data_IF_662065259690
#
_entry.id   IF_662065259690
#
_cell.length_a   1.000
_cell.length_b   1.000
_cell.length_c   1.000
_cell.angle_alpha   90.00
_cell.angle_beta   90.00
_cell.angle_gamma   90.00
#
_symmetry.space_group_name_H-M   'P 1'
#
loop_
_entity.id
_entity.type
_entity.pdbx_description
1 polymer ?
#
# COMPACT_ATOMS: atom_id res chain seq x y z
N UNK A 1 6.30 -14.29 1.35
CA UNK A 1 7.68 -13.53 0.63
C UNK A 1 8.23 -12.50 1.47
N UNK A 2 7.92 -11.59 1.60
CA UNK A 2 8.70 -10.62 2.26
C UNK A 2 9.39 -10.52 4.16
N UNK A 3 8.80 -11.31 4.57
CA UNK A 3 9.29 -12.26 6.12
C UNK A 3 10.76 -13.50 5.40
N UNK A 4 10.29 -14.23 4.17
CA UNK A 4 11.40 -14.54 3.70
C UNK A 4 12.89 -14.06 3.23
N UNK A 5 12.44 -13.51 2.80
CA UNK A 5 13.71 -12.10 2.05
C UNK A 5 14.35 -11.25 3.63
N UNK A 6 13.96 -11.82 4.65
CA UNK A 6 14.09 -11.24 5.76
C UNK A 6 13.92 -9.27 6.36
N UNK A 7 12.51 -8.71 5.73
CA UNK A 7 12.08 -7.93 5.82
C UNK A 7 10.37 -7.83 5.95
N UNK A 8 9.90 -8.17 7.14
CA UNK A 8 8.82 -8.49 7.43
C UNK A 8 7.73 -7.15 7.48
N UNK A 9 6.86 -7.26 7.27
CA UNK A 9 5.87 -6.31 7.36
C UNK A 9 5.40 -6.00 8.87
N UNK A 10 5.14 -4.02 8.66
CA UNK A 10 4.88 -3.99 10.28
C UNK A 10 4.00 -3.62 10.42
N UNK A 11 3.82 -4.40 11.95
CA UNK A 11 2.33 -4.54 12.41
C UNK A 11 2.09 -5.90 12.05
N UNK A 12 2.58 -6.84 11.27
CA UNK A 12 2.15 -7.78 11.21
C UNK A 12 2.02 -9.26 12.63
N UNK A 13 0.98 -9.95 12.61
CA UNK A 13 0.81 -10.19 13.83
C UNK A 13 1.24 -11.76 13.89
N UNK A 14 1.27 -12.51 12.49
CA UNK A 14 1.73 -13.48 12.29
C UNK A 14 3.33 -13.95 12.11
N UNK A 15 4.16 -13.38 11.03
CA UNK A 15 5.51 -13.18 10.40
C UNK A 15 6.57 -12.27 11.57
N UNK A 16 6.39 -12.08 12.92
CA UNK A 16 7.17 -11.10 13.69
C UNK A 16 8.62 -11.66 14.13
N UNK A 17 8.77 -12.81 13.24
CA UNK A 17 10.26 -13.79 13.94
C UNK A 17 11.70 -12.80 13.66
N UNK A 18 11.54 -12.09 12.82
CA UNK A 18 12.55 -11.17 11.89
C UNK A 18 12.95 -9.29 11.96
N UNK A 19 11.60 -9.26 12.68
CA UNK A 19 11.11 -7.81 13.02
C UNK A 19 12.00 -6.73 13.81
N UNK A 20 12.49 -6.26 13.50
CA UNK A 20 13.47 -5.08 13.87
C UNK A 20 13.00 -5.05 15.75
N UNK A 21 13.35 -4.54 16.54
CA UNK A 21 13.08 -4.19 17.49
C UNK A 21 12.38 -2.86 17.53
N UNK A 22 12.97 -2.01 16.94
CA UNK A 22 11.93 -0.61 16.70
C UNK A 22 10.75 -0.64 16.05
N UNK A 23 10.42 -1.71 15.37
CA UNK A 23 9.47 -2.07 14.38
C UNK A 23 8.18 -2.44 15.42
N UNK A 24 9.01 -3.21 16.29
CA UNK A 24 8.06 -3.58 17.70
C UNK A 24 7.28 -2.73 18.67
N UNK A 25 8.14 -1.66 18.92
CA UNK A 25 7.44 -0.52 19.72
C UNK A 25 6.62 0.47 19.47
N UNK A 26 6.49 0.27 17.68
CA UNK A 26 5.41 0.81 16.67
C UNK A 26 3.88 0.42 16.88
N UNK A 27 2.84 1.19 17.46
CA UNK A 27 1.32 0.92 18.02
C UNK A 27 0.09 1.10 16.37
N UNK A 28 1.30 -0.68 15.80
CA UNK A 28 0.76 -0.36 14.66
C UNK A 28 -0.27 -1.61 14.57
N UNK A 29 -1.02 -1.90 15.24
CA UNK A 29 -1.19 -3.55 15.07
C UNK A 29 -1.83 -4.31 14.22
N UNK A 30 -2.13 -4.06 12.68
CA UNK A 30 -2.14 -4.46 11.78
C UNK A 30 -1.51 -4.30 10.51
N UNK A 31 -1.38 -5.32 9.46
CA UNK A 31 0.08 -4.90 8.12
C UNK A 31 -0.17 -4.16 8.11
N UNK A 32 1.15 -3.34 7.47
CA UNK A 32 1.32 -2.04 7.03
C UNK A 32 1.40 -2.33 5.42
N UNK A 33 0.46 -2.99 5.07
CA UNK A 33 0.05 -3.44 3.51
C UNK A 33 -1.19 -2.82 3.05
N UNK A 34 -1.32 -2.29 1.73
CA UNK A 34 -2.42 -1.38 0.93
C UNK A 34 -2.64 -2.04 -0.51
N UNK A 35 -3.71 -2.31 -0.86
CA UNK A 35 -3.72 -2.77 -2.07
C UNK A 35 -4.00 -1.51 -2.81
N UNK A 36 -3.71 -0.77 -3.33
CA UNK A 36 -3.59 0.50 -4.08
C UNK A 36 -4.21 0.74 -5.22
N UNK A 37 -4.14 -0.19 -6.09
CA UNK A 37 -4.12 -0.54 -7.21
C UNK A 37 -4.95 -1.82 -7.94
N UNK A 38 -6.29 -1.71 -8.41
CA UNK A 38 -6.72 -3.69 -8.85
C UNK A 38 -7.54 -3.40 -10.41
N UNK A 39 -6.88 -3.87 -11.64
CA UNK A 39 -6.66 -3.95 -12.99
C UNK A 39 -7.38 -5.49 -12.48
N UNK A 40 -8.46 -5.52 -13.74
CA UNK A 40 -9.38 -6.82 -14.17
C UNK A 40 -9.65 -6.76 -15.14
N UNK A 41 -10.01 -8.04 -15.87
CA UNK A 41 -11.16 -7.58 -17.82
C UNK A 41 -12.34 -7.92 -16.67
N UNK A 42 -13.28 -7.31 -16.74
CA UNK A 42 -14.92 -7.13 -16.64
C UNK A 42 -15.19 -8.21 -17.10
N UNK A 43 -16.44 -9.28 -16.49
CA UNK A 43 -16.42 -10.63 -16.79
C UNK A 43 -17.50 -10.42 -17.89
N UNK A 44 -18.39 -9.70 -17.57
CA UNK A 44 -19.65 -9.19 -18.45
C UNK A 44 -19.32 -8.14 -19.79
N UNK A 45 -18.22 -7.37 -19.49
CA UNK A 45 -18.16 -5.94 -20.91
C UNK A 45 -17.25 -6.48 -21.28
N UNK A 46 -15.86 -7.73 -21.16
CA UNK A 46 -14.49 -7.98 -21.73
C UNK A 46 -13.63 -6.58 -21.60
N UNK A 47 -13.95 -5.74 -20.57
CA UNK A 47 -13.21 -4.34 -20.97
C UNK A 47 -12.02 -4.18 -19.55
N UNK A 48 -11.10 -3.80 -19.58
CA UNK A 48 -9.82 -3.77 -18.75
C UNK A 48 -10.66 -2.84 -18.05
N UNK A 49 -10.60 -2.72 -16.90
CA UNK A 49 -11.04 -2.18 -15.44
C UNK A 49 -10.26 -2.00 -14.65
N UNK A 50 -9.43 -0.94 -14.48
CA UNK A 50 -8.77 -0.41 -13.46
C UNK A 50 -9.70 0.42 -12.18
N UNK A 51 -9.27 0.08 -10.85
CA UNK A 51 -9.34 1.00 -9.76
C UNK A 51 -8.52 1.11 -9.02
N UNK A 52 -8.63 2.28 -8.09
CA UNK A 52 -7.63 2.91 -7.39
C UNK A 52 -8.07 2.77 -5.99
N UNK A 53 -7.18 2.83 -4.82
CA UNK A 53 -7.98 3.38 -3.25
C UNK A 53 -6.45 4.09 -2.86
N UNK A 54 -6.69 5.41 -2.01
CA UNK A 54 -5.80 5.75 -1.46
C UNK A 54 -5.18 4.72 -0.11
N UNK A 55 -4.33 4.81 0.34
CA UNK A 55 -3.69 4.35 1.61
C UNK A 55 -4.50 4.98 2.43
N UNK A 56 -5.22 4.02 3.37
CA UNK A 56 -5.99 4.67 4.67
C UNK A 56 -5.18 5.59 5.70
N UNK A 57 -5.70 5.93 6.32
CA UNK A 57 -4.67 7.11 7.15
C UNK A 57 -4.09 6.78 8.34
N UNK A 58 -4.10 5.30 9.19
CA UNK A 58 -2.89 4.42 9.89
C UNK A 58 -1.84 4.27 9.34
N UNK A 59 -2.20 3.96 7.64
CA UNK A 59 -0.62 3.78 6.81
C UNK A 59 -0.01 5.49 6.61
N UNK A 60 -0.66 6.39 6.57
CA UNK A 60 -0.09 7.85 5.95
C UNK A 60 0.67 8.51 7.50
N UNK A 61 -0.30 7.80 8.42
CA UNK A 61 0.52 8.76 10.06
C UNK A 61 1.17 7.83 10.51
N UNK A 62 1.58 6.61 9.73
CA UNK A 62 2.91 5.57 10.10
C UNK A 62 4.55 6.10 9.18
N UNK A 63 4.35 6.55 8.12
CA UNK A 63 5.13 7.07 7.09
C UNK A 63 6.21 8.19 7.93
N UNK A 64 5.64 8.97 8.62
CA UNK A 64 6.71 10.08 9.15
C UNK A 64 7.18 9.37 10.68
N UNK A 65 6.19 8.70 11.14
CA UNK A 65 7.08 7.75 12.02
C UNK A 65 8.07 7.24 11.89
N UNK A 66 8.52 7.03 10.55
CA UNK A 66 9.29 5.80 10.32
C UNK A 66 10.49 7.20 9.48
N UNK A 67 10.45 7.97 9.41
CA UNK A 67 11.22 8.97 8.89
C UNK A 67 10.92 9.04 7.12
N UNK A 68 9.77 8.77 6.40
CA UNK A 68 9.39 8.57 5.18
C UNK A 68 8.63 9.97 5.62
N UNK A 69 9.15 10.86 4.27
CA UNK A 69 8.73 12.03 3.87
C UNK A 69 7.14 11.99 2.72
N UNK A 70 6.29 13.04 3.07
CA UNK A 70 4.88 13.09 2.39
C UNK A 70 4.86 13.12 1.02
N UNK A 71 6.69 13.33 0.31
CA UNK A 71 6.40 13.17 -1.46
C UNK A 71 6.58 12.06 -1.75
N UNK A 72 6.47 11.00 -1.18
CA UNK A 72 6.38 9.97 -1.62
C UNK A 72 4.73 9.21 -1.60
N UNK A 73 4.13 10.64 -1.24
CA UNK A 73 2.88 9.61 -1.24
C UNK A 73 1.92 9.67 -2.89
N UNK A 74 1.37 9.51 -3.27
CA UNK A 74 0.48 9.32 -4.41
C UNK A 74 -0.46 10.11 -4.06
N UNK A 75 -0.73 11.83 -4.16
CA UNK A 75 -1.46 12.32 -4.00
C UNK A 75 -2.86 12.41 -4.75
N UNK A 76 -4.12 12.37 -4.13
CA UNK A 76 -5.21 12.34 -4.91
C UNK A 76 -5.13 13.05 -6.36
N UNK A 77 -4.50 14.02 -6.83
CA UNK A 77 -4.46 14.96 -7.65
C UNK A 77 -3.63 13.70 -8.87
N UNK A 78 -2.68 13.21 -8.36
CA UNK A 78 -1.83 12.04 -9.31
C UNK A 78 -2.76 11.21 -9.52
N UNK A 79 -3.30 10.37 -8.74
CA UNK A 79 -4.17 9.09 -8.63
C UNK A 79 -5.37 9.31 -9.72
N UNK A 80 -6.12 9.99 -9.47
CA UNK A 80 -7.42 10.75 -10.45
C UNK A 80 -6.68 11.19 -11.95
N UNK A 81 -5.60 12.06 -11.86
CA UNK A 81 -4.64 12.18 -13.59
C UNK A 81 -4.32 10.80 -13.97
N UNK A 82 -3.82 9.78 -13.37
CA UNK A 82 -3.98 8.82 -13.44
C UNK A 82 -4.62 7.91 -14.63
N UNK A 83 -6.10 8.40 -14.01
CA UNK A 83 -7.53 7.89 -14.51
C UNK A 83 -7.77 8.21 -15.93
N UNK A 84 -7.66 9.37 -16.18
CA UNK A 84 -7.28 9.99 -17.72
C UNK A 84 -6.27 9.44 -18.56
N UNK A 85 -5.26 8.76 -18.17
CA UNK A 85 -4.23 8.39 -18.75
C UNK A 85 -3.62 6.69 -18.86
N UNK A 86 -4.96 6.14 -18.54
CA UNK A 86 -4.70 4.98 -19.86
C UNK A 86 -5.49 4.41 -21.08
N UNK A 87 -4.47 4.28 -21.69
CA UNK A 87 -4.53 4.06 -23.45
C UNK A 87 -5.98 3.49 -23.55
N UNK A 88 -7.10 3.54 -23.92
CA UNK A 88 -7.98 3.23 -24.38
C UNK A 88 -7.35 2.36 -25.67
N UNK A 89 -7.10 0.84 -25.29
CA UNK A 89 -6.01 0.50 -26.59
C UNK A 89 -7.30 -0.74 -26.78
#
# INVERSE_FOLDING_TARGET
HLESLGFPLVGDPVYRKKTPGVAKNLSFNRQALHAFALSLQHPSLDKLMTWFRLPPQGLLELLPKLGMDGEVLPNEASVMGSMQNEPQK
#
